data_IF_669930561036
#
_entry.id   IF_669930561036
#
_cell.length_a   1.000
_cell.length_b   1.000
_cell.length_c   1.000
_cell.angle_alpha   90.00
_cell.angle_beta   90.00
_cell.angle_gamma   90.00
#
_symmetry.space_group_name_H-M   'P 1'
#
loop_
_entity.id
_entity.type
_entity.pdbx_description
1 polymer ?
#
# COMPACT_ATOMS: atom_id res chain seq x y z
N UNK A 1 4.28 17.73 13.84
CA UNK A 1 4.93 16.35 14.37
C UNK A 1 5.20 15.62 13.36
N UNK A 2 6.17 15.79 12.37
CA UNK A 2 6.32 14.82 10.68
C UNK A 2 7.35 13.65 11.68
N UNK A 3 5.90 12.47 11.68
CA UNK A 3 6.39 11.16 12.06
C UNK A 3 7.48 10.32 10.88
N UNK A 4 8.53 10.72 11.06
CA UNK A 4 9.48 9.46 9.52
C UNK A 4 9.10 8.89 9.33
N UNK A 5 8.56 8.41 7.83
CA UNK A 5 8.29 6.77 7.36
C UNK A 5 9.66 6.06 7.51
N UNK A 6 9.58 4.95 8.20
CA UNK A 6 10.42 3.81 8.12
C UNK A 6 10.63 3.47 6.86
N UNK A 7 12.06 3.03 6.63
CA UNK A 7 12.56 2.31 5.30
C UNK A 7 11.40 1.32 4.72
N UNK A 8 11.06 0.43 5.40
CA UNK A 8 9.93 -0.66 5.02
C UNK A 8 8.84 0.14 4.64
N UNK A 9 8.19 1.17 5.08
CA UNK A 9 6.94 2.09 4.46
C UNK A 9 7.32 2.74 3.41
N UNK A 10 8.56 3.00 3.57
CA UNK A 10 8.87 4.11 1.89
C UNK A 10 9.23 3.27 1.00
N UNK A 11 9.68 2.25 1.16
CA UNK A 11 9.74 0.73 0.31
C UNK A 11 8.20 0.59 -0.15
N UNK A 12 7.43 0.21 0.71
CA UNK A 12 6.04 -0.03 0.55
C UNK A 12 5.34 1.16 -0.14
N UNK A 13 5.36 2.34 -0.18
CA UNK A 13 5.08 3.72 -0.89
C UNK A 13 5.32 3.57 -2.27
N UNK A 14 6.82 2.68 -2.83
CA UNK A 14 7.46 3.11 -3.55
C UNK A 14 6.66 1.65 -4.66
N UNK A 15 6.77 0.56 -3.76
CA UNK A 15 6.41 -0.75 -4.39
C UNK A 15 4.39 -0.15 -4.63
N UNK A 16 3.41 0.51 -4.08
CA UNK A 16 2.41 0.78 -4.48
C UNK A 16 2.41 1.61 -5.25
N UNK A 17 3.23 2.76 -5.25
CA UNK A 17 2.99 3.82 -6.50
C UNK A 17 3.49 3.04 -8.07
N UNK A 18 4.45 2.07 -7.76
CA UNK A 18 4.49 1.31 -8.96
C UNK A 18 3.54 0.31 -9.56
N UNK A 19 2.32 0.33 -8.64
CA UNK A 19 0.90 -0.62 -8.81
C UNK A 19 1.27 -2.53 -8.66
N UNK A 20 2.45 -2.88 -8.23
CA UNK A 20 2.72 -4.21 -7.42
C UNK A 20 2.18 -4.68 -6.41
N UNK A 21 1.39 -3.90 -5.65
CA UNK A 21 0.55 -4.47 -4.34
C UNK A 21 -1.01 -4.49 -5.03
N UNK A 22 -1.24 -5.80 -4.80
CA UNK A 22 -2.77 -6.19 -5.15
C UNK A 22 -3.53 -7.32 -3.67
N UNK A 23 -4.79 -6.83 -3.88
CA UNK A 23 -5.51 -7.91 -2.53
C UNK A 23 -6.06 -8.43 -3.71
N UNK A 24 -6.74 -9.77 -3.44
CA UNK A 24 -7.13 -10.79 -4.22
C UNK A 24 -8.08 -11.72 -3.41
N UNK A 25 -9.23 -12.64 -3.49
CA UNK A 25 -10.08 -13.22 -3.05
C UNK A 25 -9.34 -14.52 -3.32
N UNK A 26 -9.22 -15.61 -2.70
CA UNK A 26 -8.84 -16.77 -2.84
C UNK A 26 -9.36 -17.75 -2.58
N UNK A 27 -10.61 -17.63 -2.27
CA UNK A 27 -11.88 -18.63 -2.22
C UNK A 27 -12.10 -18.62 -0.46
N UNK A 28 -13.17 -18.75 -0.27
CA UNK A 28 -13.83 -18.97 1.35
C UNK A 28 -13.81 -18.15 2.30
N UNK A 29 -13.95 -16.42 1.13
CA UNK A 29 -13.43 -15.30 1.70
C UNK A 29 -12.51 -14.59 1.93
N UNK A 30 -11.61 -15.44 1.96
CA UNK A 30 -9.93 -15.21 2.11
C UNK A 30 -9.39 -14.73 1.11
N UNK A 31 -9.56 -12.87 1.86
CA UNK A 31 -8.82 -12.11 0.93
C UNK A 31 -6.93 -12.40 1.83
N UNK A 32 -6.49 -12.22 0.29
CA UNK A 32 -4.91 -12.52 0.83
C UNK A 32 -4.23 -10.90 -0.15
N UNK A 33 -2.90 -10.21 0.29
CA UNK A 33 -2.32 -9.06 -0.22
C UNK A 33 -1.17 -10.43 -1.33
N UNK A 34 -1.23 -9.65 -2.13
CA UNK A 34 -0.14 -10.07 -3.04
C UNK A 34 0.90 -8.85 -3.06
N UNK A 35 2.58 -8.92 -3.59
CA UNK A 35 3.31 -7.65 -4.21
C UNK A 35 4.71 -7.83 -3.29
N UNK A 36 5.62 -7.21 -3.45
CA UNK A 36 6.68 -7.68 -3.00
C UNK A 36 7.20 -7.10 -1.85
N UNK A 37 6.55 -6.40 -0.86
CA UNK A 37 6.39 -5.78 0.09
C UNK A 37 5.15 -6.79 1.52
N UNK A 38 6.24 -6.67 2.66
CA UNK A 38 5.10 -7.56 3.86
C UNK A 38 3.85 -6.68 3.90
N UNK A 39 2.66 -7.76 4.22
CA UNK A 39 1.43 -7.08 4.09
C UNK A 39 0.81 -6.46 5.38
N UNK A 40 1.90 -6.61 6.55
CA UNK A 40 1.93 -6.03 7.86
C UNK A 40 2.08 -4.28 7.21
N UNK A 41 3.34 -4.29 6.90
CA UNK A 41 3.42 -2.88 6.34
C UNK A 41 2.52 -2.42 5.55
N UNK A 42 1.68 -2.72 4.22
CA UNK A 42 0.74 -2.63 3.70
C UNK A 42 -0.11 -1.76 4.03
N UNK A 43 -0.61 -2.86 5.63
CA UNK A 43 -1.81 -2.62 6.39
C UNK A 43 -1.93 -1.58 7.58
N UNK A 44 0.25 -1.07 7.55
CA UNK A 44 0.40 0.12 8.37
C UNK A 44 0.17 1.28 7.68
N UNK A 45 0.90 1.23 6.35
CA UNK A 45 0.68 2.61 5.34
C UNK A 45 -1.05 2.72 4.89
N UNK A 46 -1.79 1.85 5.00
CA UNK A 46 -3.14 2.33 4.67
C UNK A 46 -3.83 2.79 5.95
N UNK A 47 -3.50 2.05 7.33
CA UNK A 47 -3.75 2.41 8.61
C UNK A 47 -3.48 4.01 9.13
N UNK A 48 -2.46 4.62 8.37
CA UNK A 48 -2.08 5.96 8.29
C UNK A 48 -2.75 6.99 7.11
N UNK A 49 -3.42 6.55 6.19
CA UNK A 49 -3.93 6.85 5.52
C UNK A 49 -3.47 7.53 4.23
N UNK A 50 -2.44 6.67 3.66
CA UNK A 50 -0.96 7.07 2.82
C UNK A 50 -1.17 6.38 1.71
N UNK A 51 -2.59 5.28 1.65
CA UNK A 51 -2.63 4.18 0.44
C UNK A 51 -4.01 3.94 1.07
N UNK A 52 -4.62 2.97 0.19
CA UNK A 52 -6.24 2.75 -0.11
C UNK A 52 -6.03 1.51 -1.09
N UNK A 53 -7.32 0.52 -1.07
CA UNK A 53 -7.60 -0.05 -1.79
C UNK A 53 -8.78 0.14 -2.90
N UNK A 54 -8.49 -0.03 -4.21
CA UNK A 54 -9.22 0.65 -5.33
C UNK A 54 -9.51 -0.70 -5.92
N UNK A 55 -11.12 -0.91 -6.54
CA UNK A 55 -11.12 -1.69 -7.31
C UNK A 55 -10.79 -2.01 -8.48
N UNK A 56 -10.42 -3.33 -9.04
CA UNK A 56 -10.12 -3.41 -10.02
C UNK A 56 -10.70 -5.34 -10.58
N UNK A 57 -10.60 -5.45 -11.94
CA UNK A 57 -11.48 -6.50 -12.80
C UNK A 57 -11.17 -7.49 -12.09
N UNK A 58 -10.12 -8.24 -11.06
CA UNK A 58 -9.81 -9.53 -10.38
C UNK A 58 -9.35 -9.14 -8.82
N UNK A 59 -9.85 -7.82 -8.53
CA UNK A 59 -9.93 -7.84 -6.93
C UNK A 59 -9.72 -6.31 -6.80
N UNK A 60 -8.55 -5.96 -6.03
CA UNK A 60 -8.49 -4.40 -5.42
C UNK A 60 -6.64 -4.84 -6.03
N UNK A 61 -6.47 -3.05 -6.12
CA UNK A 61 -5.24 -2.59 -6.33
C UNK A 61 -4.89 -1.80 -5.58
N UNK A 62 -3.75 -1.70 -4.35
CA UNK A 62 -3.34 -0.51 -3.68
C UNK A 62 -2.94 0.51 -4.25
N UNK A 63 -3.47 1.70 -3.94
CA UNK A 63 -3.41 3.09 -4.28
C UNK A 63 -3.13 3.70 -3.58
N UNK A 64 -1.54 4.98 -3.95
CA UNK A 64 -1.78 6.21 -3.25
C UNK A 64 -2.83 6.66 -2.75
N UNK A 65 -3.19 7.29 -1.59
CA UNK A 65 -3.90 8.71 -1.69
C UNK A 65 -2.55 9.92 -1.79
N UNK A 66 -3.25 11.30 -1.65
CA UNK A 66 -2.96 12.52 -2.44
C UNK A 66 -1.95 12.86 -0.62
N UNK A 67 -2.20 12.21 0.51
CA UNK A 67 -1.17 12.25 1.25
C UNK A 67 0.28 11.06 1.20
N UNK A 68 -0.12 10.29 0.75
CA UNK A 68 0.45 9.14 -0.02
C UNK A 68 1.79 9.44 -0.48
N UNK A 69 1.32 10.16 -1.80
CA UNK A 69 2.21 10.78 -2.69
C UNK A 69 3.16 11.76 -2.08
N UNK A 70 2.52 12.66 -1.26
CA UNK A 70 3.29 13.98 -1.05
C UNK A 70 4.04 12.96 0.37
N UNK A 71 3.97 12.16 0.91
CA UNK A 71 5.23 11.46 2.09
C UNK A 71 5.78 10.92 1.30
N UNK A 72 5.76 10.10 -0.25
CA UNK A 72 6.42 9.55 -0.89
C UNK A 72 7.84 11.01 -1.50
N UNK A 73 7.39 11.83 -1.85
CA UNK A 73 7.63 13.03 -2.65
C UNK A 73 8.63 13.67 -1.57
N UNK A 74 8.52 13.84 -0.14
CA UNK A 74 9.17 14.16 0.68
C UNK A 74 10.12 13.03 1.18
N UNK A 75 10.18 12.16 0.52
CA UNK A 75 11.00 10.69 1.21
C UNK A 75 11.92 10.29 0.33
N UNK A 76 12.10 10.64 -1.06
CA UNK A 76 12.83 10.30 -2.26
C UNK A 76 13.96 11.12 -2.08
#
# INVERSE_FOLDING_TARGET
MIKLLTSAQQAALREIDAEKVTKRNCGIGAWRIFGPVQPTVVGRVISMKLAEWAKAEYGEICVLTSAGRQALSLNQ
#
